data_IF_663325472539
#
_entry.id   IF_663325472539
#
_cell.length_a   1.000
_cell.length_b   1.000
_cell.length_c   1.000
_cell.angle_alpha   90.00
_cell.angle_beta   90.00
_cell.angle_gamma   90.00
#
_symmetry.space_group_name_H-M   'P 1'
#
loop_
_entity.id
_entity.type
_entity.pdbx_description
1 polymer ?
#
# COMPACT_ATOMS: atom_id res chain seq x y z
N UNK A 1 5.46 29.03 -1.74
CA UNK A 1 5.19 27.82 -1.95
C UNK A 1 4.40 27.09 -0.50
N UNK A 2 3.67 26.21 -0.62
CA UNK A 2 3.28 25.37 0.35
C UNK A 2 3.38 24.00 0.12
N UNK A 3 4.74 23.34 0.54
CA UNK A 3 4.99 21.85 0.22
C UNK A 3 4.75 21.09 1.63
N UNK A 4 3.43 21.35 2.83
CA UNK A 4 3.02 20.35 3.65
C UNK A 4 1.84 19.67 2.80
N UNK A 5 1.72 18.35 3.43
CA UNK A 5 0.92 17.63 3.03
C UNK A 5 -0.62 18.17 3.38
N UNK A 6 -1.54 17.35 3.03
CA UNK A 6 -2.75 18.11 3.57
C UNK A 6 -3.32 16.85 4.76
N UNK A 7 -4.52 16.74 5.52
CA UNK A 7 -4.70 15.78 6.35
C UNK A 7 -4.78 14.78 5.78
N UNK A 8 -5.84 14.93 4.73
CA UNK A 8 -5.98 13.69 3.40
C UNK A 8 -4.93 12.65 3.55
N UNK A 9 -3.94 13.30 2.87
CA UNK A 9 -2.47 12.50 2.29
C UNK A 9 -1.82 12.28 3.21
N UNK A 10 -1.53 12.52 4.55
CA UNK A 10 -0.99 12.09 6.13
C UNK A 10 -2.23 11.03 6.33
N UNK A 11 -3.37 10.69 6.22
CA UNK A 11 -4.23 9.63 6.21
C UNK A 11 -4.06 8.33 5.49
N UNK A 12 -3.40 9.20 4.24
CA UNK A 12 -3.65 8.06 3.35
C UNK A 12 -1.97 7.42 3.37
N UNK A 13 -1.20 8.37 3.61
CA UNK A 13 0.38 7.93 3.85
C UNK A 13 -0.12 7.13 5.17
N UNK A 14 -0.56 7.02 6.06
CA UNK A 14 -0.52 6.15 7.47
C UNK A 14 -1.53 4.62 7.67
N UNK A 15 -2.48 4.85 6.28
CA UNK A 15 -2.82 3.25 5.62
C UNK A 15 -1.69 2.61 5.23
N UNK A 16 -1.54 3.23 4.26
CA UNK A 16 -0.18 2.55 3.21
C UNK A 16 1.04 1.83 4.12
N UNK A 17 1.48 2.68 4.88
CA UNK A 17 2.57 2.39 6.00
C UNK A 17 1.85 1.10 6.64
N UNK A 18 0.48 1.12 6.93
CA UNK A 18 0.06 0.04 8.20
C UNK A 18 0.04 -1.23 7.01
N UNK A 19 -0.42 -1.02 6.06
CA UNK A 19 -0.16 -2.34 5.27
C UNK A 19 1.28 -2.70 4.98
N UNK A 20 2.13 -1.90 4.75
CA UNK A 20 2.86 -2.60 4.17
C UNK A 20 4.24 -3.20 5.91
N UNK A 21 3.64 -2.57 6.48
CA UNK A 21 4.22 -2.89 7.51
C UNK A 21 4.01 -4.53 8.57
N UNK A 22 2.27 -4.45 8.19
CA UNK A 22 1.89 -5.57 8.73
C UNK A 22 1.77 -7.20 7.90
N UNK A 23 2.00 -6.65 6.51
CA UNK A 23 1.23 -7.61 5.19
C UNK A 23 2.53 -8.25 4.05
N UNK A 24 3.86 -6.90 4.41
CA UNK A 24 4.44 -6.70 3.23
C UNK A 24 5.61 -7.61 3.99
N UNK A 25 6.00 -6.60 4.79
CA UNK A 25 7.47 -6.71 5.73
C UNK A 25 7.85 -8.11 5.91
N UNK A 26 7.00 -8.61 6.53
CA UNK A 26 7.46 -9.92 7.13
C UNK A 26 7.70 -11.01 6.12
N UNK A 27 6.90 -10.95 5.03
CA UNK A 27 7.13 -11.78 4.13
C UNK A 27 8.36 -11.92 2.99
N UNK A 28 8.60 -9.98 2.57
CA UNK A 28 8.77 -9.97 1.49
C UNK A 28 10.22 -10.52 1.08
N UNK A 29 11.07 -10.62 2.13
CA UNK A 29 12.06 -10.87 1.99
C UNK A 29 12.66 -12.52 1.45
N UNK A 30 11.40 -13.40 1.59
CA UNK A 30 11.89 -14.93 1.29
C UNK A 30 11.09 -14.57 -0.33
N UNK A 31 9.76 -14.30 -0.65
CA UNK A 31 9.86 -13.66 -2.19
C UNK A 31 9.97 -13.72 -3.06
N UNK A 32 10.84 -12.70 -2.70
CA UNK A 32 12.01 -11.94 -3.20
C UNK A 32 13.35 -12.54 -3.99
N UNK A 33 13.85 -13.03 -2.85
CA UNK A 33 14.75 -14.74 -2.97
C UNK A 33 14.34 -15.81 -3.89
N UNK A 34 12.81 -16.65 -3.79
CA UNK A 34 12.20 -17.09 -4.38
C UNK A 34 12.08 -16.66 -5.83
N UNK A 35 11.98 -15.17 -6.11
CA UNK A 35 11.52 -14.39 -7.34
C UNK A 35 10.38 -14.68 -7.52
N UNK A 36 9.57 -14.59 -6.44
CA UNK A 36 8.06 -15.24 -6.38
C UNK A 36 7.10 -14.22 -6.23
N UNK A 37 5.89 -13.87 -6.69
CA UNK A 37 5.51 -12.72 -6.07
C UNK A 37 4.45 -13.17 -4.92
N UNK A 38 4.33 -12.42 -3.82
CA UNK A 38 2.88 -12.69 -2.91
C UNK A 38 2.09 -12.47 -3.12
N UNK A 39 1.30 -13.54 -3.30
CA UNK A 39 -0.05 -14.02 -4.17
C UNK A 39 -1.28 -13.15 -3.70
N UNK A 40 -0.91 -12.47 -2.16
CA UNK A 40 -2.03 -11.97 -1.59
C UNK A 40 -2.02 -10.53 -1.77
N UNK A 41 -0.79 -9.87 -2.11
CA UNK A 41 -0.30 -8.79 -1.80
C UNK A 41 -1.49 -8.12 -3.01
N UNK A 42 -1.15 -8.34 -4.18
CA UNK A 42 -2.09 -7.17 -5.00
C UNK A 42 -3.63 -7.37 -4.70
N UNK A 43 -3.76 -8.16 -4.19
CA UNK A 43 -5.76 -8.24 -4.03
C UNK A 43 -6.30 -7.58 -2.62
N UNK A 44 -4.95 -8.17 -1.75
CA UNK A 44 -5.61 -7.00 -0.67
C UNK A 44 -5.25 -5.46 -0.30
N UNK A 45 -4.44 -4.97 -1.57
CA UNK A 45 -3.62 -3.65 -2.19
C UNK A 45 -5.45 -3.01 -2.87
N UNK A 46 -6.47 -4.06 -3.79
CA UNK A 46 -7.20 -3.33 -4.58
C UNK A 46 -8.46 -3.73 -3.00
N UNK A 47 -7.94 -3.96 -1.99
CA UNK A 47 -9.34 -3.96 -1.21
C UNK A 47 -9.46 -2.96 -0.44
N UNK A 48 -8.17 -2.50 -0.09
CA UNK A 48 -7.67 -1.04 0.50
C UNK A 48 -8.24 -0.34 -0.09
N UNK A 49 -8.63 -0.14 -1.57
CA UNK A 49 -8.06 1.03 -2.22
C UNK A 49 -6.93 1.78 -2.49
N UNK A 50 -5.85 0.93 -2.74
CA UNK A 50 -4.59 1.77 -2.52
C UNK A 50 -4.16 1.52 -4.36
N UNK A 51 -5.05 0.46 -4.85
CA UNK A 51 -4.80 0.89 -6.53
C UNK A 51 -5.39 1.20 -7.24
N UNK A 52 -6.92 2.08 -6.42
CA UNK A 52 -7.28 3.17 -7.20
C UNK A 52 -7.43 4.58 -6.59
N UNK A 53 -6.43 5.04 -5.37
CA UNK A 53 -6.55 5.84 -5.18
C UNK A 53 -6.76 7.75 -5.78
N UNK A 54 -6.12 7.54 -6.83
CA UNK A 54 -6.33 8.86 -7.94
C UNK A 54 -7.36 8.86 -9.00
N UNK A 55 -8.21 7.84 -9.13
CA UNK A 55 -9.36 7.64 -9.90
C UNK A 55 -10.63 7.70 -8.70
N UNK A 56 -11.49 8.45 -9.38
CA UNK A 56 -12.83 8.85 -9.28
C UNK A 56 -13.40 7.37 -8.98
N UNK A 57 -14.54 7.38 -7.85
CA UNK A 57 -15.41 6.52 -8.00
C UNK A 57 -16.57 6.30 -8.40
N UNK A 58 -17.25 5.62 -9.55
CA UNK A 58 -18.61 5.64 -10.33
C UNK A 58 -19.63 5.81 -9.03
#
# INVERSE_FOLDING_TARGET
MDFALTEEHLMLERMVRDFAQKEVAPVIKEYDRKQEPIPWVLERMGKLGILGICFPVR
#
